data_IF_500628652453
#
_entry.id   IF_500628652453
#
_cell.length_a   1.000
_cell.length_b   1.000
_cell.length_c   1.000
_cell.angle_alpha   90.00
_cell.angle_beta   90.00
_cell.angle_gamma   90.00
#
_symmetry.space_group_name_H-M   'P 1'
#
loop_
_entity.id
_entity.type
_entity.pdbx_description
1 polymer ?
#
# COMPACT_ATOMS: atom_id res chain seq x y z
N UNK A 1 5.55 18.88 -7.74
CA UNK A 1 5.53 17.93 -8.90
C UNK A 1 5.10 16.59 -8.62
N UNK A 2 4.33 15.81 -9.46
CA UNK A 2 3.92 14.25 -9.46
C UNK A 2 5.05 13.56 -10.09
N UNK A 3 5.90 12.47 -9.29
CA UNK A 3 6.26 11.60 -9.66
C UNK A 3 5.85 10.52 -10.68
N UNK A 4 6.91 10.40 -11.56
CA UNK A 4 6.57 9.41 -12.84
C UNK A 4 5.85 7.83 -11.88
N UNK A 5 4.64 7.04 -12.57
CA UNK A 5 4.58 5.94 -12.07
C UNK A 5 5.71 5.09 -12.02
N UNK A 6 5.97 4.49 -11.18
CA UNK A 6 6.92 3.03 -11.35
C UNK A 6 6.06 2.14 -12.11
N UNK A 7 6.78 0.61 -13.17
CA UNK A 7 5.62 -0.43 -13.63
C UNK A 7 6.42 -1.36 -12.85
N UNK A 8 6.04 -2.58 -12.77
CA UNK A 8 6.75 -3.71 -12.28
C UNK A 8 8.10 -4.15 -13.05
N UNK A 9 7.36 -4.17 -14.64
CA UNK A 9 8.12 -4.45 -15.60
C UNK A 9 7.76 -3.62 -17.00
N UNK A 10 8.73 -3.47 -17.99
CA UNK A 10 8.65 -3.08 -19.09
C UNK A 10 7.76 -3.49 -19.79
N UNK A 11 7.54 -4.81 -19.93
CA UNK A 11 6.01 -5.41 -20.39
C UNK A 11 4.87 -5.17 -19.75
N UNK A 12 5.02 -4.72 -18.31
CA UNK A 12 3.64 -4.23 -17.53
C UNK A 12 3.78 -2.73 -18.09
N UNK A 13 4.26 -1.94 -18.07
CA UNK A 13 4.88 -0.44 -19.10
C UNK A 13 3.71 -0.46 -20.52
N UNK A 14 4.26 -1.29 -20.94
CA UNK A 14 3.73 -1.66 -22.23
C UNK A 14 2.35 -1.57 -22.37
N UNK A 15 1.66 -2.78 -21.37
CA UNK A 15 0.38 -3.21 -21.71
C UNK A 15 -0.24 -2.12 -20.65
N UNK A 16 0.33 -1.39 -19.79
CA UNK A 16 -0.41 -0.08 -19.10
C UNK A 16 -0.36 1.02 -20.31
N UNK A 17 0.61 1.34 -21.46
CA UNK A 17 0.41 2.56 -22.30
C UNK A 17 -0.83 1.91 -23.48
N UNK A 18 -0.92 0.35 -23.66
CA UNK A 18 -2.00 0.09 -24.26
C UNK A 18 -3.16 0.56 -24.00
N UNK A 19 -3.39 0.18 -22.77
CA UNK A 19 -4.95 0.41 -21.67
C UNK A 19 -5.33 1.67 -21.71
N UNK A 20 -4.09 3.05 -21.83
CA UNK A 20 -4.48 4.24 -21.89
C UNK A 20 -4.68 5.00 -22.78
N UNK A 21 -4.06 3.96 -23.77
CA UNK A 21 -4.71 4.24 -25.25
C UNK A 21 -6.17 4.11 -25.52
N UNK A 22 -6.54 3.10 -25.18
CA UNK A 22 -7.41 2.52 -25.43
C UNK A 22 -8.83 3.63 -24.80
N UNK A 23 -8.24 3.76 -23.33
CA UNK A 23 -9.31 4.87 -22.76
C UNK A 23 -9.70 5.83 -23.11
N UNK A 24 -8.05 6.61 -23.54
CA UNK A 24 -8.50 8.10 -24.18
C UNK A 24 -9.14 7.72 -25.03
N UNK A 25 -9.23 6.81 -26.00
CA UNK A 25 -9.94 6.88 -27.45
C UNK A 25 -11.62 6.12 -26.96
N UNK A 26 -11.82 6.04 -25.39
CA UNK A 26 -13.09 5.84 -25.36
C UNK A 26 -13.96 4.26 -24.59
N UNK A 27 -12.78 3.42 -25.35
CA UNK A 27 -13.27 2.10 -26.11
C UNK A 27 -12.77 1.00 -24.14
N UNK A 28 -12.17 1.49 -23.28
CA UNK A 28 -12.23 1.29 -21.95
C UNK A 28 -12.88 2.04 -21.15
N UNK A 29 -13.29 1.65 -20.10
CA UNK A 29 -13.59 2.48 -18.68
C UNK A 29 -12.79 2.82 -17.75
N UNK A 30 -13.43 3.50 -17.48
CA UNK A 30 -12.47 4.40 -15.82
C UNK A 30 -12.07 3.11 -14.89
N UNK A 31 -13.00 2.00 -14.61
CA UNK A 31 -13.11 0.77 -13.28
C UNK A 31 -12.09 -0.05 -14.26
N UNK A 32 -12.29 -0.25 -15.39
CA UNK A 32 -11.40 -1.04 -16.06
C UNK A 32 -9.87 -0.43 -16.20
N UNK A 33 -9.65 1.07 -16.81
CA UNK A 33 -8.23 1.68 -16.41
C UNK A 33 -7.67 1.35 -15.27
N UNK A 34 -8.33 1.35 -14.02
CA UNK A 34 -7.60 1.39 -12.34
C UNK A 34 -7.44 -0.30 -12.50
N UNK A 35 -8.16 -1.04 -12.80
CA UNK A 35 -7.28 -2.28 -12.71
C UNK A 35 -5.73 -2.53 -13.39
N UNK A 36 -5.99 -1.92 -14.53
CA UNK A 36 -4.80 -1.89 -15.13
C UNK A 36 -3.96 -1.07 -14.45
N UNK A 37 -4.26 0.25 -13.30
CA UNK A 37 -3.18 0.63 -12.92
C UNK A 37 -2.63 0.09 -11.24
N UNK A 38 -3.36 -0.93 -10.98
CA UNK A 38 -3.34 -1.37 -10.01
C UNK A 38 -2.33 -3.13 -10.23
N UNK A 39 -2.61 -3.77 -11.45
CA UNK A 39 -1.79 -4.51 -11.93
C UNK A 39 -0.35 -4.46 -12.68
N UNK A 40 -0.50 -3.14 -13.57
CA UNK A 40 1.00 -2.68 -13.62
C UNK A 40 1.67 -1.77 -12.94
N UNK A 41 1.18 -1.20 -12.61
CA UNK A 41 2.36 0.06 -11.16
C UNK A 41 2.73 -0.87 -10.78
N UNK A 42 4.39 -0.72 -10.02
CA UNK A 42 4.28 -0.86 -8.80
C UNK A 42 4.22 -0.18 -8.09
N UNK A 43 3.75 -1.03 -6.61
CA UNK A 43 3.23 -0.26 -5.40
C UNK A 43 4.52 0.43 -4.80
N UNK A 44 4.47 1.82 -4.81
CA UNK A 44 5.63 2.68 -3.91
C UNK A 44 5.70 2.05 -2.71
N UNK A 45 4.82 1.45 -2.04
CA UNK A 45 4.91 1.98 -0.61
C UNK A 45 5.75 0.99 -0.14
N UNK A 46 6.65 1.23 0.56
CA UNK A 46 7.58 1.04 1.23
C UNK A 46 7.67 2.04 2.68
N UNK A 47 7.97 1.15 3.64
CA UNK A 47 8.23 1.76 5.66
C UNK A 47 8.89 1.05 5.93
N UNK A 48 10.03 2.12 6.38
CA UNK A 48 11.04 2.11 7.29
C UNK A 48 10.73 1.40 8.75
N UNK A 49 11.12 0.07 9.76
CA UNK A 49 10.98 0.18 10.85
C UNK A 49 10.16 1.47 11.88
N UNK A 50 10.66 2.16 11.83
CA UNK A 50 10.73 4.10 12.59
C UNK A 50 9.03 4.42 12.08
N UNK A 51 9.40 4.50 11.09
CA UNK A 51 7.42 5.00 10.44
C UNK A 51 6.97 4.00 10.77
N UNK A 52 6.54 2.74 10.64
CA UNK A 52 5.32 1.52 11.06
C UNK A 52 5.41 2.18 12.83
N UNK A 53 6.74 2.10 13.35
CA UNK A 53 6.12 2.59 14.92
C UNK A 53 5.46 4.01 15.21
N UNK A 54 5.99 4.68 14.17
CA UNK A 54 5.98 5.99 14.06
C UNK A 54 4.01 6.00 14.25
N UNK A 55 3.61 5.30 13.48
CA UNK A 55 1.90 5.34 12.97
C UNK A 55 1.38 4.57 14.05
N UNK A 56 1.45 3.61 14.75
CA UNK A 56 1.11 2.87 15.94
C UNK A 56 1.20 4.06 17.02
N UNK A 57 2.10 4.92 17.22
CA UNK A 57 2.42 6.08 18.66
C UNK A 57 1.69 7.10 17.97
N UNK A 58 1.22 7.13 16.78
CA UNK A 58 0.66 8.54 16.33
C UNK A 58 -0.91 7.52 16.78
N UNK A 59 -1.26 6.96 16.77
CA UNK A 59 -2.49 6.28 16.90
C UNK A 59 -2.64 6.44 18.87
N UNK A 60 -1.39 5.85 19.62
CA UNK A 60 -2.04 6.29 20.71
C UNK A 60 -2.23 5.10 20.98
N UNK A 61 -1.70 3.67 20.43
CA UNK A 61 -1.72 2.75 20.97
C UNK A 61 -0.65 1.46 21.16
N UNK A 62 -0.76 0.82 22.19
CA UNK A 62 0.28 -0.33 22.56
C UNK A 62 0.63 -1.18 21.27
N UNK A 63 1.68 -2.23 21.09
CA UNK A 63 1.87 -2.98 19.95
C UNK A 63 0.70 -4.14 19.82
N UNK A 64 -0.09 -4.98 21.15
CA UNK A 64 -1.10 -5.47 21.24
C UNK A 64 -2.05 -5.33 20.85
N UNK A 65 -2.68 -4.10 20.74
CA UNK A 65 -3.76 -3.21 20.32
C UNK A 65 -3.41 -3.08 19.06
N UNK A 66 -2.59 -2.69 18.46
CA UNK A 66 -2.48 -2.19 16.65
C UNK A 66 -2.12 -3.74 16.27
N UNK A 67 -1.92 -4.48 16.87
CA UNK A 67 -1.81 -5.51 16.25
C UNK A 67 -3.44 -6.29 16.18
N UNK A 68 -3.94 -5.80 17.22
CA UNK A 68 -5.60 -6.40 16.94
C UNK A 68 -6.53 -5.84 15.65
N UNK A 69 -6.32 -4.87 15.90
CA UNK A 69 -6.85 -3.36 14.56
C UNK A 69 -6.15 -4.00 13.09
N UNK A 70 -5.17 -4.21 13.44
CA UNK A 70 -5.06 -5.16 12.02
C UNK A 70 -4.76 -6.41 11.60
N UNK A 71 -5.16 -7.15 12.53
CA UNK A 71 -5.62 -8.74 12.50
C UNK A 71 -4.38 -9.69 12.22
N UNK A 72 -3.48 -9.51 13.21
CA UNK A 72 -2.41 -9.81 12.91
C UNK A 72 -2.00 -9.94 14.38
N UNK A 73 -0.61 -10.91 14.36
CA UNK A 73 0.17 -10.84 15.80
C UNK A 73 0.72 -10.06 16.28
N UNK A 74 0.69 -9.81 17.65
CA UNK A 74 1.68 -8.97 18.35
C UNK A 74 2.94 -9.17 17.69
N UNK A 75 3.89 -10.30 17.57
CA UNK A 75 5.06 -10.95 17.32
C UNK A 75 5.50 -10.21 15.92
N UNK A 76 4.09 -10.58 15.01
CA UNK A 76 4.58 -10.09 13.92
C UNK A 76 4.75 -8.16 14.35
N UNK A 77 4.40 -7.73 14.49
CA UNK A 77 4.46 -6.34 14.63
C UNK A 77 5.37 -5.96 15.26
N UNK A 78 5.88 -6.24 15.98
CA UNK A 78 7.09 -6.86 16.96
C UNK A 78 8.49 -6.57 15.78
N UNK A 79 8.31 -7.68 15.29
CA UNK A 79 9.25 -7.81 13.75
C UNK A 79 9.17 -6.91 13.17
N UNK A 80 8.14 -5.92 12.41
CA UNK A 80 8.01 -5.01 11.57
C UNK A 80 8.90 -3.83 12.35
N UNK A 81 8.35 -3.48 13.95
CA UNK A 81 9.39 -2.09 14.01
C UNK A 81 10.64 -2.49 14.38
N UNK A 82 10.87 -3.83 14.77
CA UNK A 82 12.52 -4.70 14.99
C UNK A 82 13.42 -4.51 13.63
N UNK A 83 12.59 -4.36 12.43
CA UNK A 83 12.99 -4.27 11.06
C UNK A 83 13.67 -5.58 10.55
N UNK A 84 13.42 -6.79 11.62
CA UNK A 84 13.51 -8.37 11.53
C UNK A 84 13.04 -9.35 10.46
N UNK A 85 11.49 -8.53 10.07
CA UNK A 85 10.29 -8.96 9.21
C UNK A 85 10.02 -7.76 8.46
N UNK A 86 9.40 -7.80 6.84
CA UNK A 86 8.73 -7.03 6.54
C UNK A 86 7.46 -6.95 5.66
N UNK A 87 6.86 -5.95 6.70
CA UNK A 87 5.01 -5.88 6.18
C UNK A 87 4.95 -6.63 4.66
N UNK A 88 3.86 -7.48 4.32
CA UNK A 88 3.60 -7.83 2.83
C UNK A 88 2.83 -6.57 2.37
N UNK A 89 3.01 -6.67 0.79
CA UNK A 89 2.14 -5.79 0.19
C UNK A 89 0.82 -5.29 0.60
N UNK A 90 -0.59 -6.35 0.95
CA UNK A 90 -1.58 -6.55 1.99
C UNK A 90 -1.20 -5.39 3.45
N UNK A 91 -0.21 -6.07 3.93
CA UNK A 91 -0.05 -5.05 5.36
C UNK A 91 0.33 -3.58 5.08
N UNK A 92 1.20 -3.36 4.37
CA UNK A 92 1.81 -2.28 3.89
C UNK A 92 1.10 -1.26 3.24
N UNK A 93 -0.13 -1.64 2.86
CA UNK A 93 -1.65 -0.99 2.24
C UNK A 93 -2.27 -0.62 3.48
N UNK A 94 -2.63 -1.46 4.35
CA UNK A 94 -3.72 -1.51 5.64
C UNK A 94 -2.22 -0.30 6.37
N UNK A 95 -1.17 -0.34 6.33
CA UNK A 95 -0.58 0.98 7.12
C UNK A 95 -1.02 1.83 6.93
N UNK A 96 -0.97 2.24 5.20
CA UNK A 96 -1.09 3.38 4.65
C UNK A 96 -1.87 4.15 4.84
N UNK A 97 -3.19 3.05 4.87
CA UNK A 97 -4.59 3.59 5.20
C UNK A 97 -4.93 3.90 6.64
N UNK A 98 -4.19 3.48 7.71
CA UNK A 98 -4.12 4.03 8.95
C UNK A 98 -3.42 5.15 9.29
N UNK A 99 -2.20 5.36 8.49
CA UNK A 99 -1.54 6.55 8.30
C UNK A 99 -2.43 7.71 8.22
N UNK A 100 -2.85 7.37 7.16
CA UNK A 100 -3.96 8.78 6.25
C UNK A 100 -5.22 8.80 6.82
N UNK A 101 -5.62 7.58 7.62
CA UNK A 101 -7.24 8.09 8.10
C UNK A 101 -7.41 7.84 9.11
N UNK A 102 -6.74 7.15 10.19
CA UNK A 102 -6.33 6.38 11.78
C UNK A 102 -7.00 5.07 11.75
N UNK A 103 -6.89 4.93 13.09
CA UNK A 103 -7.82 3.21 12.98
C UNK A 103 -8.95 3.61 13.25
N UNK A 104 -9.71 4.22 12.83
CA UNK A 104 -10.93 4.43 12.78
C UNK A 104 -11.85 3.56 11.65
N UNK A 105 -11.07 3.68 10.35
CA UNK A 105 -11.23 3.02 9.30
C UNK A 105 -11.10 1.37 8.90
N UNK A 106 -10.70 1.07 10.38
CA UNK A 106 -10.75 -0.59 10.24
C UNK A 106 -11.52 -1.02 11.76
N UNK A 107 -12.70 -0.07 12.26
CA UNK A 107 -13.14 -0.81 12.86
C UNK A 107 -15.11 -0.75 12.12
#
# INVERSE_FOLDING_TARGET
MKSKPKFKSDAFRAIHSAAQGLHRAGTLDKATMRDFDVSCIDSPIEMAPAEIKRIREGASVSQPVFARYLNTSESTVQKWEAGTKRPSGMALKLLAVVEKHGLKVLT
#
